data_IF_174587720362
#
_entry.id   IF_174587720362
#
_cell.length_a   1.000
_cell.length_b   1.000
_cell.length_c   1.000
_cell.angle_alpha   90.00
_cell.angle_beta   90.00
_cell.angle_gamma   90.00
#
_symmetry.space_group_name_H-M   'P 1'
#
loop_
_entity.id
_entity.type
_entity.pdbx_description
1 polymer ?
#
# COMPACT_ATOMS: atom_id res chain seq x y z
N UNK A 1 1.08 -12.56 -19.12
CA UNK A 1 -0.01 -12.67 -19.22
C UNK A 1 -0.73 -13.04 -17.72
N UNK A 2 -1.75 -12.31 -17.33
CA UNK A 2 -2.41 -12.72 -16.55
C UNK A 2 -3.42 -11.79 -16.06
N UNK A 3 -4.87 -12.30 -16.94
CA UNK A 3 -5.99 -11.29 -17.14
C UNK A 3 -7.03 -12.54 -16.04
N UNK A 4 -6.96 -12.41 -15.13
CA UNK A 4 -8.48 -12.48 -13.85
C UNK A 4 -7.94 -12.76 -12.86
N UNK A 5 -7.80 -11.63 -12.05
CA UNK A 5 -7.33 -11.35 -10.15
C UNK A 5 -8.42 -11.97 -10.19
N UNK A 6 -8.53 -13.32 -9.22
CA UNK A 6 -9.02 -13.63 -8.10
C UNK A 6 -9.64 -12.49 -7.16
N UNK A 7 -10.74 -11.85 -6.65
CA UNK A 7 -10.80 -11.05 -5.83
C UNK A 7 -11.37 -11.46 -4.71
N UNK A 8 -10.98 -11.42 -3.19
CA UNK A 8 -12.33 -11.60 -2.00
C UNK A 8 -12.29 -10.17 -1.33
N UNK A 9 -13.64 -10.14 -0.56
CA UNK A 9 -14.26 -9.24 0.26
C UNK A 9 -13.62 -9.35 1.86
N UNK A 10 -12.94 -8.84 2.23
CA UNK A 10 -12.27 -8.53 3.97
C UNK A 10 -12.03 -7.38 4.41
N UNK A 11 -12.72 -6.62 5.49
CA UNK A 11 -12.39 -5.62 6.12
C UNK A 11 -13.70 -4.71 5.06
N UNK A 12 -13.81 -3.84 5.94
CA UNK A 12 -14.91 -2.37 4.86
C UNK A 12 -13.74 -1.52 6.02
N UNK A 13 -13.65 -0.37 4.98
CA UNK A 13 -13.35 1.25 4.88
C UNK A 13 -14.24 1.86 3.98
N UNK A 14 -14.17 3.79 4.53
CA UNK A 14 -15.21 4.49 4.31
C UNK A 14 -14.20 4.73 2.16
N UNK A 15 -15.15 4.68 1.29
CA UNK A 15 -14.67 4.64 0.09
C UNK A 15 -15.55 5.10 -0.80
N UNK A 16 -16.37 5.76 -0.43
CA UNK A 16 -17.72 6.42 -1.52
C UNK A 16 -18.07 7.96 -0.74
N UNK A 17 -16.85 8.61 0.02
CA UNK A 17 -16.29 10.24 0.27
C UNK A 17 -17.81 10.25 1.24
N UNK A 18 -18.92 9.17 1.91
CA UNK A 18 -19.10 9.12 3.04
C UNK A 18 -18.30 8.73 4.54
N UNK A 19 -18.06 9.86 5.37
CA UNK A 19 -17.31 9.05 6.49
C UNK A 19 -17.82 7.81 7.53
N UNK A 20 -19.10 8.19 7.51
CA UNK A 20 -19.65 7.29 8.38
C UNK A 20 -20.08 5.98 7.80
N UNK A 21 -19.89 6.07 6.21
CA UNK A 21 -20.36 4.27 5.69
C UNK A 21 -19.07 3.82 5.73
N UNK A 22 -19.11 2.37 5.59
CA UNK A 22 -18.05 1.67 5.27
C UNK A 22 -17.95 0.81 4.55
N UNK A 23 -17.69 0.19 3.26
CA UNK A 23 -18.32 -0.58 2.23
C UNK A 23 -16.65 -1.41 2.45
N UNK A 24 -17.40 -2.74 2.00
CA UNK A 24 -16.22 -4.16 2.09
C UNK A 24 -14.82 -3.73 0.87
N UNK A 25 -13.78 -3.96 1.56
CA UNK A 25 -12.85 -3.65 1.00
C UNK A 25 -12.48 -4.60 -0.48
N UNK A 26 -12.56 -4.56 -1.02
CA UNK A 26 -12.08 -5.62 -2.46
C UNK A 26 -10.38 -5.96 -2.46
N UNK A 27 -9.80 -7.23 -2.24
CA UNK A 27 -8.49 -7.33 -2.37
C UNK A 27 -8.29 -8.15 -3.57
N UNK A 28 -7.52 -7.82 -4.43
CA UNK A 28 -6.45 -8.31 -4.87
C UNK A 28 -5.77 -9.63 -4.75
N UNK A 29 -5.63 -11.02 -5.51
CA UNK A 29 -4.61 -12.35 -5.02
C UNK A 29 -3.31 -11.85 -6.09
N UNK A 30 -2.24 -11.65 -5.21
CA UNK A 30 -1.39 -11.30 -6.09
C UNK A 30 -0.49 -12.84 -6.36
N UNK A 31 -0.48 -13.62 -4.70
CA UNK A 31 0.09 -14.79 -4.87
C UNK A 31 -0.49 -15.68 -4.24
N UNK A 32 -0.80 -17.27 -4.06
CA UNK A 32 -1.18 -18.33 -3.08
C UNK A 32 0.28 -18.90 -2.77
N UNK A 33 0.86 -18.81 -1.37
CA UNK A 33 1.83 -20.06 -1.23
C UNK A 33 1.43 -20.30 0.40
N UNK A 34 1.70 -21.95 0.28
CA UNK A 34 1.86 -22.48 1.93
C UNK A 34 0.41 -22.43 2.21
N UNK A 35 -0.40 -22.06 1.68
CA UNK A 35 -1.99 -22.16 2.57
C UNK A 35 -2.63 -20.55 2.75
N UNK A 36 -1.56 -19.60 2.27
CA UNK A 36 -1.86 -18.61 2.52
C UNK A 36 -1.72 -17.55 0.87
N UNK A 37 -2.82 -15.97 1.13
CA UNK A 37 -2.98 -15.94 -0.35
C UNK A 37 -2.20 -14.16 0.13
N UNK A 38 -1.39 -13.55 -0.83
CA UNK A 38 -0.71 -12.21 -0.55
C UNK A 38 -1.60 -11.43 -1.60
N UNK A 39 -2.20 -10.23 -1.02
CA UNK A 39 -3.35 -9.53 -1.17
C UNK A 39 -3.41 -8.15 -1.21
N UNK A 40 -3.51 -7.60 -1.97
CA UNK A 40 -3.43 -6.06 -2.32
C UNK A 40 -5.00 -5.71 -2.32
N UNK A 41 -5.03 -4.41 -1.61
CA UNK A 41 -6.39 -3.52 -2.16
C UNK A 41 -6.45 -3.13 -3.46
N UNK A 42 -7.33 -3.42 -4.30
CA UNK A 42 -7.94 -3.11 -5.31
C UNK A 42 -8.09 -1.80 -5.79
N UNK A 43 -8.32 -1.24 -4.80
CA UNK A 43 -8.47 0.46 -4.88
C UNK A 43 -7.33 1.52 -4.05
N UNK A 44 -7.70 2.48 -4.37
CA UNK A 44 -6.33 2.96 -3.17
C UNK A 44 -7.15 3.86 -2.08
N UNK A 45 -7.14 3.56 -1.06
CA UNK A 45 -8.04 3.73 -0.06
C UNK A 45 -8.44 4.62 1.04
N UNK A 46 -7.11 5.67 1.15
CA UNK A 46 -6.86 6.71 1.88
C UNK A 46 -5.72 7.48 0.94
N UNK A 47 -5.71 8.83 1.99
CA UNK A 47 -4.49 9.60 1.43
C UNK A 47 -3.96 10.40 2.54
N UNK A 48 -2.41 9.44 2.71
CA UNK A 48 -1.51 10.10 3.97
C UNK A 48 -0.31 10.38 3.26
N UNK A 49 0.56 11.18 4.26
CA UNK A 49 2.28 11.66 4.23
C UNK A 49 2.97 9.91 4.33
N UNK A 50 4.19 9.83 3.82
CA UNK A 50 4.24 8.49 4.40
C UNK A 50 5.38 8.73 5.82
N UNK A 51 5.76 9.97 5.48
CA UNK A 51 6.26 10.65 7.03
C UNK A 51 5.95 12.09 7.51
N UNK A 52 5.39 12.19 8.49
CA UNK A 52 4.97 13.73 9.26
C UNK A 52 6.01 14.68 9.00
N UNK A 53 7.62 14.44 9.38
CA UNK A 53 8.70 14.73 8.84
C UNK A 53 9.32 15.20 7.89
N UNK A 54 10.38 15.69 7.13
CA UNK A 54 10.86 16.02 5.75
C UNK A 54 12.36 15.14 6.43
N UNK A 55 12.87 15.16 4.89
CA UNK A 55 14.33 14.39 4.88
C UNK A 55 13.93 12.92 4.99
N UNK A 56 15.29 12.09 4.74
CA UNK A 56 15.46 10.45 5.20
C UNK A 56 15.24 10.18 5.97
N UNK A 57 14.19 8.94 5.64
CA UNK A 57 14.07 8.09 6.25
C UNK A 57 13.47 6.77 6.20
N UNK A 58 13.85 5.73 6.79
CA UNK A 58 13.60 4.06 7.13
C UNK A 58 11.82 3.37 6.97
N UNK A 59 11.53 2.72 6.69
CA UNK A 59 10.19 2.10 6.43
C UNK A 59 10.19 1.60 7.96
N UNK A 60 10.81 1.40 8.80
CA UNK A 60 10.75 0.53 10.20
C UNK A 60 10.36 1.69 11.09
N UNK A 61 10.86 3.21 10.85
CA UNK A 61 10.74 4.44 11.60
C UNK A 61 9.22 5.35 10.96
N UNK A 62 8.83 5.00 9.74
CA UNK A 62 7.77 5.23 9.12
C UNK A 62 6.40 5.73 10.07
N UNK A 63 5.69 6.44 9.59
CA UNK A 63 4.40 6.86 10.13
C UNK A 63 3.38 6.43 9.75
N UNK A 64 2.79 6.36 8.19
CA UNK A 64 2.95 5.32 8.02
C UNK A 64 2.34 4.02 8.05
N UNK A 65 3.81 3.43 8.16
CA UNK A 65 3.66 1.75 8.72
C UNK A 65 3.01 2.01 10.03
N UNK A 66 3.39 2.83 11.12
CA UNK A 66 2.58 2.69 12.13
C UNK A 66 1.24 3.44 12.17
N UNK A 67 0.43 4.12 11.52
CA UNK A 67 -0.78 4.04 10.78
C UNK A 67 -1.83 2.43 10.72
N UNK A 68 -0.91 2.16 9.54
CA UNK A 68 -1.20 0.90 8.90
C UNK A 68 -1.53 -0.34 9.71
N UNK A 69 -0.80 -0.17 10.58
CA UNK A 69 -0.77 -1.53 11.70
C UNK A 69 -1.55 -1.16 12.83
N UNK A 70 -1.52 -0.26 13.10
CA UNK A 70 -2.52 0.17 14.24
C UNK A 70 -3.57 0.14 13.96
N UNK A 71 -4.07 1.91 13.56
CA UNK A 71 -5.45 2.79 12.96
C UNK A 71 -5.83 1.94 12.12
N UNK A 72 -5.40 1.48 10.98
CA UNK A 72 -5.91 1.12 9.46
C UNK A 72 -6.48 -0.11 9.98
N UNK A 73 -5.51 -1.23 10.29
CA UNK A 73 -5.38 -2.70 10.78
C UNK A 73 -6.93 -2.85 11.60
N UNK A 74 -6.90 -1.89 12.98
CA UNK A 74 -8.13 -2.13 14.04
C UNK A 74 -9.50 -1.04 13.66
N UNK A 75 -9.55 -0.03 12.61
CA UNK A 75 -10.57 0.06 12.32
C UNK A 75 -11.56 -0.75 10.87
N UNK A 76 -10.11 -0.93 10.09
CA UNK A 76 -10.81 -1.82 8.37
C UNK A 76 -11.10 -3.64 8.86
N UNK A 77 -11.04 -4.68 9.75
CA UNK A 77 -11.07 -5.78 10.34
C UNK A 77 -11.69 -5.68 11.72
N UNK A 78 -12.91 -6.66 11.48
CA UNK A 78 -13.23 -6.94 12.69
C UNK A 78 -11.71 -7.88 13.70
N UNK A 79 -12.66 -8.72 14.56
CA UNK A 79 -11.70 -9.60 15.61
C UNK A 79 -11.10 -10.72 14.53
N UNK A 80 -12.29 -11.35 13.88
CA UNK A 80 -12.62 -12.32 13.68
C UNK A 80 -11.76 -12.68 12.24
N UNK A 81 -11.74 -11.02 11.59
CA UNK A 81 -10.93 -10.94 10.25
C UNK A 81 -9.46 -10.68 10.80
N UNK A 82 -9.02 -9.75 11.84
CA UNK A 82 -7.71 -9.68 12.15
C UNK A 82 -6.64 -11.02 12.90
N UNK A 83 -7.54 -12.04 13.01
CA UNK A 83 -7.07 -13.44 13.32
C UNK A 83 -6.53 -14.13 11.89
N UNK A 84 -7.21 -13.84 10.90
CA UNK A 84 -7.28 -14.18 9.38
C UNK A 84 -5.88 -13.55 8.98
N UNK A 85 -5.28 -12.35 9.39
CA UNK A 85 -4.44 -11.86 8.67
C UNK A 85 -3.06 -11.96 9.20
N UNK A 86 -1.99 -12.96 8.85
CA UNK A 86 -0.51 -13.01 9.54
C UNK A 86 0.18 -11.38 9.38
N UNK A 87 0.76 -12.25 10.42
CA UNK A 87 2.07 -11.62 10.74
C UNK A 87 3.09 -12.07 9.90
N UNK A 88 3.40 -10.78 8.76
CA UNK A 88 4.63 -11.78 8.10
C UNK A 88 6.14 -10.75 7.74
N UNK A 89 6.99 -11.15 8.22
CA UNK A 89 8.49 -10.49 7.72
C UNK A 89 8.38 -9.77 6.57
N UNK A 90 9.14 -8.55 6.33
CA UNK A 90 9.31 -7.95 5.68
C UNK A 90 10.95 -7.35 5.07
N UNK A 91 11.24 -7.87 4.43
CA UNK A 91 12.80 -8.02 3.94
C UNK A 91 12.92 -6.33 3.57
N UNK A 92 13.89 -5.49 4.27
CA UNK A 92 13.81 -3.91 3.88
C UNK A 92 15.77 -3.81 3.75
N UNK A 93 16.47 -2.65 2.92
CA UNK A 93 17.11 -3.12 2.69
C UNK A 93 18.04 -2.19 4.25
N UNK A 94 17.76 -1.71 5.01
CA UNK A 94 18.26 -0.89 6.11
C UNK A 94 17.68 -2.17 7.50
N UNK A 95 16.78 -2.41 7.42
CA UNK A 95 15.99 -3.04 9.19
C UNK A 95 14.61 -3.78 8.06
N UNK A 96 14.78 -5.10 8.47
CA UNK A 96 13.80 -5.94 8.42
C UNK A 96 12.87 -5.36 9.45
N UNK A 97 11.22 -5.59 8.87
CA UNK A 97 10.12 -5.19 9.95
C UNK A 97 9.11 -6.51 10.33
N UNK A 98 8.30 -6.51 10.91
CA UNK A 98 7.21 -7.49 11.28
C UNK A 98 5.83 -6.64 10.79
N UNK A 99 5.23 -6.85 10.18
CA UNK A 99 3.94 -6.31 9.79
C UNK A 99 2.73 -7.15 9.42
N UNK A 100 1.26 -6.78 9.29
CA UNK A 100 0.02 -7.10 9.49
C UNK A 100 -0.01 -6.46 8.27
N UNK A 101 -0.26 -5.25 8.37
CA UNK A 101 -0.32 -4.52 6.96
C UNK A 101 0.66 -3.77 6.25
N UNK A 102 1.23 -4.01 5.29
CA UNK A 102 2.49 -3.08 4.60
C UNK A 102 2.14 -2.64 3.26
N UNK A 103 3.10 -2.37 2.27
CA UNK A 103 3.17 -2.06 1.16
C UNK A 103 3.91 -2.61 0.19
N UNK A 104 4.33 -2.72 -0.86
CA UNK A 104 4.85 -3.33 -1.92
C UNK A 104 5.99 -2.50 -1.88
N UNK A 105 7.35 -3.30 -2.60
CA UNK A 105 8.28 -2.34 -2.66
C UNK A 105 8.39 -2.43 -4.11
N UNK A 106 9.27 -1.85 -4.23
CA UNK A 106 9.80 -1.57 -6.05
C UNK A 106 9.08 -2.59 -6.99
N UNK A 107 10.29 -3.55 -6.53
CA UNK A 107 10.66 -5.23 -6.95
C UNK A 107 9.16 -6.04 -6.55
N UNK A 108 8.70 -6.28 -6.14
CA UNK A 108 7.22 -6.50 -5.77
C UNK A 108 6.24 -6.02 -6.63
N UNK A 109 6.51 -4.90 -7.03
CA UNK A 109 5.49 -3.93 -7.69
C UNK A 109 6.20 -4.62 -9.18
N UNK A 110 7.09 -4.21 -9.90
CA UNK A 110 7.18 -5.24 -10.69
C UNK A 110 6.99 -6.51 -11.30
N UNK A 111 7.29 -7.16 -9.64
CA UNK A 111 7.23 -8.87 -10.36
C UNK A 111 5.54 -9.12 -10.34
N UNK A 112 4.76 -8.77 -9.96
CA UNK A 112 3.17 -8.83 -9.41
C UNK A 112 2.32 -8.18 -10.79
N UNK A 113 2.75 -6.93 -11.19
CA UNK A 113 2.26 -6.37 -12.26
C UNK A 113 3.01 -5.92 -13.33
N UNK A 114 2.51 -6.29 -14.64
CA UNK A 114 2.55 -5.55 -15.69
C UNK A 114 2.26 -3.90 -15.88
N UNK A 115 3.23 -3.20 -16.32
CA UNK A 115 2.74 -1.65 -16.67
C UNK A 115 0.73 -1.35 -17.08
N UNK A 116 0.82 -2.06 -17.30
CA UNK A 116 -0.77 -1.69 -17.89
C UNK A 116 -1.60 -1.93 -17.36
N UNK A 117 -1.57 -2.31 -15.87
CA UNK A 117 -1.99 -3.17 -14.58
C UNK A 117 -1.64 -2.49 -13.08
N UNK A 118 -0.64 -1.79 -13.10
CA UNK A 118 0.03 -1.21 -11.75
C UNK A 118 -1.06 0.43 -11.44
N UNK A 119 -1.15 0.78 -12.45
CA UNK A 119 -2.12 1.95 -11.96
C UNK A 119 -3.56 1.48 -10.86
N UNK A 120 -3.71 2.48 -10.48
CA UNK A 120 -4.56 2.20 -9.46
C UNK A 120 -5.61 3.08 -9.16
N UNK A 121 -7.24 2.91 -9.27
CA UNK A 121 -8.18 3.71 -8.96
C UNK A 121 -8.59 4.26 -7.47
N UNK A 122 -8.34 5.32 -7.45
CA UNK A 122 -8.60 6.23 -6.37
C UNK A 122 -9.90 6.02 -5.83
N UNK A 123 -10.34 6.21 -4.53
CA UNK A 123 -11.85 6.12 -3.94
C UNK A 123 -11.94 7.57 -3.67
N UNK A 124 -13.11 7.91 -3.33
CA UNK A 124 -13.73 9.22 -3.69
C UNK A 124 -12.90 9.44 -2.12
N UNK A 125 -13.80 8.61 -0.87
CA UNK A 125 -12.88 8.70 0.58
C UNK A 125 -11.06 9.58 0.18
N UNK A 126 -10.32 8.72 -0.38
CA UNK A 126 -9.12 8.98 -0.10
C UNK A 126 -9.01 10.58 -1.38
N UNK A 127 -9.80 11.03 -2.23
CA UNK A 127 -9.94 12.39 -3.12
C UNK A 127 -10.10 13.33 -2.04
N UNK A 128 -10.98 12.85 -1.19
CA UNK A 128 -11.30 14.21 0.35
C UNK A 128 -9.99 13.76 1.06
N UNK A 129 -9.43 13.17 1.26
CA UNK A 129 -8.07 12.76 2.28
C UNK A 129 -6.96 13.83 1.24
N UNK A 130 -7.43 14.57 -0.08
CA UNK A 130 -5.95 14.40 -0.73
C UNK A 130 -5.23 14.49 -1.38
N UNK A 131 -6.26 12.64 -1.79
CA UNK A 131 -5.11 12.21 -3.15
C UNK A 131 -5.28 13.18 -4.56
N UNK A 132 -4.04 13.09 -5.17
CA UNK A 132 -4.57 14.01 -6.17
C UNK A 132 -4.63 12.21 -7.43
N UNK A 133 -5.30 12.41 -8.42
CA UNK A 133 -5.22 11.79 -9.76
C UNK A 133 -5.96 12.19 -10.72
N UNK A 134 -5.49 11.66 -12.06
CA UNK A 134 -5.77 11.79 -13.36
C UNK A 134 -6.92 10.55 -13.66
N UNK A 135 -8.03 10.64 -14.58
CA UNK A 135 -8.99 9.74 -15.13
C UNK A 135 -8.95 8.87 -14.20
N UNK A 136 -9.28 9.28 -12.99
CA UNK A 136 -9.80 8.19 -11.36
C UNK A 136 -8.36 7.40 -10.97
N UNK A 137 -7.31 7.33 -11.50
CA UNK A 137 -6.32 6.97 -11.24
C UNK A 137 -5.27 7.70 -10.44
N UNK A 138 -4.46 7.45 -9.52
CA UNK A 138 -3.84 8.10 -8.80
C UNK A 138 -2.45 7.65 -8.45
N UNK A 139 -1.44 8.31 -7.74
CA UNK A 139 -0.04 7.79 -7.15
C UNK A 139 -0.11 6.63 -6.14
N UNK A 140 0.24 6.34 -5.99
CA UNK A 140 0.56 4.91 -4.36
C UNK A 140 2.27 4.91 -3.96
N UNK A 141 2.54 5.26 -2.59
CA UNK A 141 3.28 4.55 -2.08
C UNK A 141 4.09 3.54 -2.13
N UNK A 142 5.48 3.25 -2.57
CA UNK A 142 6.57 2.05 -1.96
C UNK A 142 7.04 2.17 -0.93
N UNK A 143 7.26 1.22 -0.83
CA UNK A 143 7.80 1.28 1.31
C UNK A 143 8.80 1.55 1.27
N UNK A 144 10.10 1.60 0.31
CA UNK A 144 11.17 2.48 0.69
C UNK A 144 11.57 3.12 -0.74
N UNK A 145 12.48 4.06 -0.77
CA UNK A 145 13.54 4.46 -1.99
C UNK A 145 14.17 3.34 -3.03
N UNK A 146 13.75 3.47 -4.10
CA UNK A 146 14.74 2.05 -4.58
C UNK A 146 14.19 0.80 -5.01
N UNK A 147 15.03 0.12 -5.47
CA UNK A 147 14.99 -1.10 -5.63
C UNK A 147 15.73 -1.55 -4.35
N UNK A 148 15.63 -2.64 -4.03
CA UNK A 148 16.62 -3.75 -2.74
C UNK A 148 18.19 -3.99 -3.43
N UNK A 149 18.43 -3.87 -4.28
CA UNK A 149 19.57 -3.73 -5.10
C UNK A 149 20.75 -2.23 -4.73
N UNK A 150 19.70 -1.34 -4.98
CA UNK A 150 20.16 0.31 -4.66
C UNK A 150 20.48 0.18 -3.48
N UNK A 151 20.14 -0.48 -2.00
CA UNK A 151 20.21 -0.46 -1.10
C UNK A 151 20.06 1.26 -0.71
N UNK A 152 19.22 2.02 -1.11
CA UNK A 152 19.01 3.21 -1.03
C UNK A 152 18.00 3.75 0.13
N UNK A 153 17.43 3.22 0.87
CA UNK A 153 16.15 3.24 2.16
C UNK A 153 17.00 4.33 3.51
N UNK A 154 16.77 5.25 3.88
CA UNK A 154 17.32 6.42 4.03
C UNK A 154 18.50 6.68 3.94
N UNK A 155 19.00 6.87 2.71
CA UNK A 155 19.63 7.51 1.65
C UNK A 155 19.33 8.81 1.22
N UNK A 156 18.22 8.90 0.48
CA UNK A 156 17.53 9.55 -0.19
C UNK A 156 16.40 10.08 0.56
N UNK A 157 16.32 11.26 -0.07
CA UNK A 157 14.92 12.26 0.86
C UNK A 157 13.81 11.94 0.28
N UNK A 158 14.08 11.51 -0.99
CA UNK A 158 12.02 10.83 -1.78
C UNK A 158 11.72 9.63 -1.84
N UNK A 159 10.80 9.07 -1.57
CA UNK A 159 10.20 7.67 -1.35
C UNK A 159 9.52 7.36 -3.04
N UNK A 160 9.92 5.79 -3.08
CA UNK A 160 9.38 5.56 -4.67
C UNK A 160 7.98 5.49 -4.54
N UNK A 161 6.81 5.81 -5.23
CA UNK A 161 5.85 5.57 -5.57
C UNK A 161 5.45 4.94 -6.97
N UNK A 162 4.16 4.48 -7.30
CA UNK A 162 3.55 3.99 -8.53
C UNK A 162 3.03 5.38 -8.67
N UNK A 163 3.36 5.99 -10.29
CA UNK A 163 1.92 6.65 -10.99
C UNK A 163 0.83 6.45 -11.38
N UNK A 164 -0.14 7.50 -11.88
CA UNK A 164 -1.43 7.01 -12.36
C UNK A 164 -1.22 6.32 -13.63
N UNK A 165 -0.17 6.45 -14.48
CA UNK A 165 0.22 5.76 -15.67
C UNK A 165 0.86 4.05 -15.11
N UNK A 166 1.08 3.68 -14.26
CA UNK A 166 1.38 3.12 -13.62
C UNK A 166 2.80 2.34 -13.90
N UNK A 167 3.76 3.80 -14.47
CA UNK A 167 5.39 3.92 -14.44
C UNK A 167 5.23 3.72 -12.82
N UNK A 168 6.80 3.62 -12.32
CA UNK A 168 7.15 3.53 -11.18
C UNK A 168 8.31 4.59 -10.89
N UNK A 169 8.39 5.78 -10.38
CA UNK A 169 9.05 6.77 -9.98
C UNK A 169 10.06 6.51 -8.57
N UNK A 170 11.34 6.35 -8.67
CA UNK A 170 12.15 5.88 -8.06
C UNK A 170 12.75 6.88 -6.97
N UNK A 171 12.42 7.23 -5.92
CA UNK A 171 12.88 8.17 -5.13
C UNK A 171 12.20 10.01 -5.25
N UNK A 172 10.99 9.59 -6.07
CA UNK A 172 10.53 10.87 -6.46
C UNK A 172 9.90 11.53 -5.41
N UNK A 173 9.03 11.51 -4.67
CA UNK A 173 7.91 11.32 -3.76
C UNK A 173 8.75 12.35 -2.35
N UNK A 174 8.55 13.43 -2.49
CA UNK A 174 8.81 13.76 -0.39
C UNK A 174 7.93 13.40 0.33
N UNK A 175 8.60 12.50 1.53
CA UNK A 175 8.13 11.55 2.84
C UNK A 175 6.67 12.86 3.30
N UNK A 176 6.95 14.04 3.24
CA UNK A 176 5.82 14.73 4.17
C UNK A 176 4.69 15.02 2.74
N UNK A 177 4.87 14.20 1.29
CA UNK A 177 3.52 14.99 0.52
C UNK A 177 2.44 14.31 0.84
N UNK A 178 1.31 14.48 0.51
CA UNK A 178 -0.07 14.67 1.28
C UNK A 178 -1.36 14.39 -0.25
N UNK A 179 -0.35 14.01 -1.18
CA UNK A 179 -1.05 13.82 -2.43
C UNK A 179 -1.42 12.29 -2.83
N UNK A 180 -0.28 11.73 -2.10
CA UNK A 180 -0.18 10.26 -2.45
C UNK A 180 -0.91 9.58 -1.55
N UNK A 181 -1.36 7.95 -2.06
CA UNK A 181 -2.28 7.44 -1.73
C UNK A 181 -1.77 6.56 -0.91
N UNK A 182 -2.59 5.66 -0.35
CA UNK A 182 -2.26 4.56 0.28
C UNK A 182 -2.78 3.30 -0.34
N UNK A 183 -1.83 1.96 -0.51
CA UNK A 183 -2.86 1.00 -1.40
C UNK A 183 -2.25 -0.16 -0.31
N UNK A 184 -2.75 -0.76 1.06
CA UNK A 184 -2.35 -1.70 1.76
C UNK A 184 -2.64 -3.26 1.35
N UNK A 185 -1.74 -3.74 1.90
CA UNK A 185 -1.01 -5.17 1.50
C UNK A 185 -0.98 -6.21 2.81
N UNK A 186 -1.72 -7.08 2.50
CA UNK A 186 -1.98 -8.24 3.76
C UNK A 186 -1.79 -9.50 3.22
N UNK A 187 -1.03 -10.47 4.30
CA UNK A 187 -1.24 -11.70 4.01
C UNK A 187 -1.98 -12.68 4.94
N UNK A 188 -3.14 -13.08 4.17
CA UNK A 188 -4.79 -14.11 4.12
C UNK A 188 -4.35 -15.49 3.90
N UNK A 189 -4.45 -15.79 5.66
CA UNK A 189 -4.49 -17.18 6.00
C UNK A 189 -5.80 -17.80 5.32
N UNK A 190 -5.97 -19.40 4.53
CA UNK A 190 -7.04 -20.04 4.16
C UNK A 190 -8.04 -19.82 5.50
#
# INVERSE_FOLDING_TARGET
MYVNSDTILLGSYPQNGDFLRREPIEWIILERTNGQSLCISKFLLDCKPYHHAPGKIIWKECSLRHWLNHYFFTCAFTKEEQERISLSENKNPKSNTTDRVFLLNFDEAEHYFNFENRAAKVTHFAQKQGAWSLDEYGVWWLRYSGSEDMLAEGELDGISCVNFDGYIEESACEPTNSICSVRPVIWLKR
#
